data_IF_196868877240
#
_entry.id   IF_196868877240
#
_cell.length_a   1.000
_cell.length_b   1.000
_cell.length_c   1.000
_cell.angle_alpha   90.00
_cell.angle_beta   90.00
_cell.angle_gamma   90.00
#
_symmetry.space_group_name_H-M   'P 1'
#
loop_
_entity.id
_entity.type
_entity.pdbx_description
1 polymer ?
#
# COMPACT_ATOMS: atom_id res chain seq x y z
N UNK A 1 3.83 9.80 -16.42
CA UNK A 1 4.24 9.15 -15.11
C UNK A 1 5.28 7.78 -15.00
N UNK A 2 6.51 7.64 -14.31
CA UNK A 2 7.27 6.65 -14.09
C UNK A 2 6.49 5.96 -12.87
N UNK A 3 5.88 4.39 -13.12
CA UNK A 3 5.38 3.32 -11.75
C UNK A 3 6.60 2.44 -12.10
N UNK A 4 6.88 1.90 -10.66
CA UNK A 4 7.55 0.62 -10.43
C UNK A 4 7.23 -0.09 -9.44
N UNK A 5 6.64 -0.90 -9.90
CA UNK A 5 5.73 -1.88 -9.09
C UNK A 5 6.89 -3.01 -8.08
N UNK A 6 6.76 -3.41 -7.42
CA UNK A 6 7.62 -4.13 -6.57
C UNK A 6 6.85 -5.25 -5.70
N UNK A 7 6.73 -6.17 -6.30
CA UNK A 7 5.75 -7.36 -5.72
C UNK A 7 6.14 -8.12 -5.26
N UNK A 8 5.64 -8.79 -4.06
CA UNK A 8 6.13 -9.53 -3.10
C UNK A 8 4.78 -10.36 -2.53
N UNK A 9 4.69 -11.61 -3.62
CA UNK A 9 3.80 -12.47 -3.42
C UNK A 9 3.26 -14.05 -4.57
N UNK A 10 3.32 -14.66 -3.69
CA UNK A 10 3.13 -16.18 -4.83
C UNK A 10 2.14 -15.92 -5.88
N UNK A 11 1.47 -14.63 -6.23
CA UNK A 11 0.98 -14.69 -7.37
C UNK A 11 1.06 -13.09 -7.98
N UNK A 12 2.46 -12.71 -8.18
CA UNK A 12 2.73 -12.00 -8.23
C UNK A 12 2.88 -11.16 -9.92
N UNK A 13 2.47 -12.32 -10.75
CA UNK A 13 2.26 -12.09 -12.11
C UNK A 13 1.11 -11.68 -12.19
N UNK A 14 0.43 -12.52 -12.17
CA UNK A 14 -1.49 -11.98 -11.99
C UNK A 14 -1.46 -10.60 -11.38
N UNK A 15 -1.05 -10.48 -10.54
CA UNK A 15 -1.15 -8.88 -9.75
C UNK A 15 -0.45 -7.91 -10.59
N UNK A 16 0.75 -7.97 -10.93
CA UNK A 16 1.42 -7.05 -12.27
C UNK A 16 0.24 -6.87 -13.17
N UNK A 17 -0.48 -7.77 -13.69
CA UNK A 17 -0.85 -7.50 -15.06
C UNK A 17 -2.32 -6.65 -14.80
N UNK A 18 -3.03 -6.92 -13.69
CA UNK A 18 -4.17 -6.37 -12.77
C UNK A 18 -4.08 -4.81 -12.85
N UNK A 19 -2.51 -4.43 -12.27
CA UNK A 19 -2.08 -3.43 -11.93
C UNK A 19 -1.92 -2.52 -12.75
N UNK A 20 -1.29 -3.31 -13.70
CA UNK A 20 -0.44 -2.28 -15.17
C UNK A 20 -1.40 -1.95 -16.19
N UNK A 21 -2.29 -2.62 -16.32
CA UNK A 21 -3.69 -2.51 -16.92
C UNK A 21 -4.27 -0.93 -16.26
N UNK A 22 -4.53 -1.08 -14.83
CA UNK A 22 -5.73 -0.25 -13.80
C UNK A 22 -4.87 0.68 -13.98
N UNK A 23 -3.44 0.90 -14.02
CA UNK A 23 -2.46 1.87 -13.98
C UNK A 23 -2.14 3.38 -15.16
N UNK A 24 -2.37 2.18 -16.02
CA UNK A 24 -2.33 2.86 -17.41
C UNK A 24 -3.41 3.13 -18.18
N UNK A 25 -4.77 2.40 -17.44
CA UNK A 25 -5.61 3.63 -17.86
C UNK A 25 -6.12 4.11 -16.70
N UNK A 26 -6.00 4.94 -15.98
CA UNK A 26 -5.86 6.21 -14.94
C UNK A 26 -5.08 7.24 -15.69
N UNK A 27 -4.36 6.77 -15.29
CA UNK A 27 -2.56 7.55 -15.78
C UNK A 27 -2.24 7.45 -16.76
N UNK A 28 -2.68 8.47 -18.45
CA UNK A 28 -2.43 8.47 -19.25
C UNK A 28 -0.89 8.76 -19.66
N UNK A 29 -0.62 7.87 -20.75
CA UNK A 29 1.47 7.85 -21.05
C UNK A 29 2.28 7.47 -19.62
N UNK A 30 1.71 6.53 -18.78
CA UNK A 30 2.22 6.17 -18.04
C UNK A 30 3.78 5.23 -18.30
N UNK A 31 4.44 4.74 -17.83
CA UNK A 31 5.19 3.73 -17.83
C UNK A 31 5.21 2.79 -16.96
N UNK A 32 4.97 1.71 -16.74
CA UNK A 32 4.97 0.49 -15.75
C UNK A 32 6.46 -0.54 -15.98
N UNK A 33 7.25 -0.47 -14.87
CA UNK A 33 8.30 -1.48 -14.33
C UNK A 33 7.90 -1.88 -13.35
N UNK A 34 8.44 -3.37 -13.17
CA UNK A 34 8.42 -4.04 -12.43
C UNK A 34 9.38 -5.08 -11.57
N UNK A 35 9.29 -5.21 -10.69
CA UNK A 35 10.18 -6.69 -10.04
C UNK A 35 9.60 -7.22 -8.83
N UNK A 36 9.78 -8.98 -8.92
CA UNK A 36 9.01 -9.59 -8.05
C UNK A 36 10.07 -9.69 -7.26
N UNK A 37 9.60 -9.83 -6.07
CA UNK A 37 10.63 -9.82 -4.88
C UNK A 37 10.38 -11.15 -4.16
N UNK A 38 11.13 -11.84 -3.54
CA UNK A 38 10.72 -13.01 -2.42
C UNK A 38 10.47 -12.82 -1.23
N UNK A 39 11.70 -12.21 -0.64
CA UNK A 39 12.15 -12.39 0.64
C UNK A 39 12.20 -10.77 1.75
N UNK A 40 10.86 -10.12 2.07
CA UNK A 40 11.18 -8.22 2.30
C UNK A 40 12.67 -8.58 3.79
N UNK A 41 12.77 -7.42 3.78
CA UNK A 41 13.98 -7.54 5.02
C UNK A 41 13.71 -7.92 6.40
N UNK A 42 13.96 -8.92 7.18
CA UNK A 42 13.62 -9.88 7.99
C UNK A 42 13.53 -8.74 9.62
N UNK A 43 14.27 -8.34 9.56
CA UNK A 43 14.24 -6.70 10.69
C UNK A 43 13.18 -6.19 10.96
N UNK A 44 12.87 -5.59 9.42
CA UNK A 44 10.95 -5.05 9.53
C UNK A 44 9.76 -5.95 10.15
N UNK A 45 10.44 -7.38 10.38
CA UNK A 45 9.19 -8.44 10.94
C UNK A 45 9.18 -8.21 12.17
N UNK A 46 7.90 -7.62 12.77
CA UNK A 46 7.85 -7.75 14.06
C UNK A 46 7.24 -9.24 14.47
N UNK A 47 8.09 -10.00 15.37
CA UNK A 47 7.45 -11.69 15.41
C UNK A 47 5.94 -11.79 16.24
N UNK A 48 6.50 -10.49 17.04
CA UNK A 48 5.21 -10.71 18.33
C UNK A 48 4.04 -10.08 17.50
N UNK A 49 3.87 -9.27 16.88
CA UNK A 49 2.95 -8.87 15.91
C UNK A 49 2.25 -10.05 15.10
N UNK A 50 3.59 -10.49 14.10
CA UNK A 50 3.39 -11.19 13.04
C UNK A 50 2.94 -10.25 11.85
N UNK A 51 3.78 -8.96 11.99
CA UNK A 51 3.28 -8.17 11.19
C UNK A 51 4.50 -7.19 10.83
N UNK A 52 4.64 -6.42 9.06
CA UNK A 52 6.01 -5.63 8.78
C UNK A 52 5.44 -4.44 9.30
N UNK A 53 7.12 -3.60 9.47
CA UNK A 53 6.91 -2.05 10.08
C UNK A 53 6.96 -1.30 8.84
N UNK A 54 5.79 -1.07 8.10
CA UNK A 54 5.24 -0.19 7.27
C UNK A 54 6.33 0.87 6.61
N UNK A 55 6.56 1.76 7.87
CA UNK A 55 7.36 2.98 7.78
C UNK A 55 9.06 2.59 7.40
N UNK A 56 8.91 1.37 7.93
CA UNK A 56 10.70 0.84 7.57
C UNK A 56 10.31 0.51 6.35
N UNK A 57 9.73 -0.54 6.08
CA UNK A 57 9.56 -0.96 4.13
C UNK A 57 9.39 0.17 3.16
N UNK A 58 9.13 1.47 3.47
CA UNK A 58 8.92 2.55 2.99
C UNK A 58 10.28 2.83 2.51
N UNK A 59 11.01 3.21 3.29
CA UNK A 59 12.14 3.76 3.06
C UNK A 59 13.11 2.41 2.29
N UNK A 60 13.05 1.18 2.44
CA UNK A 60 13.31 -0.04 1.55
C UNK A 60 13.07 0.06 0.18
N UNK A 61 11.56 0.17 0.05
CA UNK A 61 11.03 0.08 -1.18
C UNK A 61 11.48 0.95 -1.94
N UNK A 62 11.93 2.55 -1.85
CA UNK A 62 12.20 3.63 -2.33
C UNK A 62 13.55 3.36 -3.04
N UNK A 63 14.87 2.14 -2.26
CA UNK A 63 15.93 1.94 -2.99
C UNK A 63 15.69 1.56 -4.03
N UNK A 64 14.68 0.58 -4.50
CA UNK A 64 14.54 0.09 -5.76
C UNK A 64 14.45 1.17 -7.39
N UNK A 65 13.94 2.15 -6.92
CA UNK A 65 14.00 3.47 -7.88
C UNK A 65 15.47 3.12 -8.56
N UNK A 66 14.87 3.76 -9.87
CA UNK A 66 16.12 4.06 -11.18
C UNK A 66 16.36 5.23 -11.52
N UNK A 67 15.33 5.90 -10.63
CA UNK A 67 15.14 7.60 -11.50
C UNK A 67 14.22 8.53 -9.91
N UNK A 68 14.52 9.35 -9.96
CA UNK A 68 14.48 10.32 -9.01
C UNK A 68 12.57 10.71 -9.19
N UNK A 69 12.13 10.87 -10.73
CA UNK A 69 11.17 10.97 -10.74
C UNK A 69 10.29 9.81 -11.19
N UNK A 70 10.58 8.49 -10.50
CA UNK A 70 9.52 7.30 -10.59
C UNK A 70 9.26 6.98 -9.11
N UNK A 71 7.78 6.67 -9.28
CA UNK A 71 7.13 6.39 -8.32
C UNK A 71 6.68 4.83 -7.77
N UNK A 72 7.33 4.47 -7.13
CA UNK A 72 7.96 3.22 -6.43
C UNK A 72 6.33 3.03 -5.24
N UNK A 73 5.69 1.77 -5.89
CA UNK A 73 4.43 1.36 -5.24
C UNK A 73 5.13 -0.44 -4.90
N UNK A 74 5.04 -0.53 -3.89
CA UNK A 74 5.11 -2.24 -2.90
C UNK A 74 3.47 -3.08 -2.70
N UNK A 75 3.82 -3.94 -3.17
CA UNK A 75 2.39 -4.73 -3.07
C UNK A 75 2.64 -5.81 -2.45
N UNK A 76 2.81 -6.26 -1.53
CA UNK A 76 3.28 -6.80 -0.37
C UNK A 76 2.28 -8.09 0.02
N UNK A 77 2.35 -9.62 0.07
CA UNK A 77 0.87 -10.53 0.91
C UNK A 77 1.74 -10.24 2.04
N UNK A 78 1.91 -9.48 3.00
CA UNK A 78 2.11 -9.91 4.19
C UNK A 78 0.87 -8.55 4.77
N UNK A 79 0.95 -8.60 6.56
CA UNK A 79 0.68 -7.63 7.08
C UNK A 79 1.04 -6.63 7.64
N UNK A 80 0.66 -5.49 7.44
CA UNK A 80 1.54 -3.85 8.06
C UNK A 80 1.28 -3.39 9.05
N UNK A 81 1.92 -2.50 9.75
CA UNK A 81 1.49 -1.87 10.48
C UNK A 81 2.38 -0.32 10.84
N UNK A 82 1.98 0.63 11.45
CA UNK A 82 3.07 1.75 12.09
C UNK A 82 2.86 1.92 13.44
N UNK A 83 3.62 2.25 14.19
CA UNK A 83 3.61 2.61 15.37
C UNK A 83 2.32 2.95 15.84
N UNK A 84 1.66 2.91 17.11
CA UNK A 84 0.48 3.58 17.28
C UNK A 84 -1.30 2.98 16.70
N UNK A 85 -1.12 1.98 15.84
CA UNK A 85 -1.75 1.41 14.83
C UNK A 85 -1.65 -0.02 14.95
N UNK A 86 -2.78 -0.60 14.81
CA UNK A 86 -3.16 -1.96 14.87
C UNK A 86 -2.70 -3.07 13.85
N UNK A 87 -3.33 -2.27 12.46
CA UNK A 87 -2.14 -2.63 11.57
C UNK A 87 -3.23 -1.38 10.06
N UNK A 88 -2.49 -1.30 9.00
CA UNK A 88 -2.34 -0.55 7.75
C UNK A 88 -3.27 -1.82 6.58
N UNK A 89 -3.51 -0.85 5.81
CA UNK A 89 -3.91 -1.71 4.09
C UNK A 89 -2.70 -0.83 3.35
N UNK A 90 -2.13 0.08 3.68
CA UNK A 90 -1.43 0.99 2.88
C UNK A 90 -0.60 2.32 3.72
N UNK A 91 0.31 2.71 3.09
CA UNK A 91 0.89 3.98 3.35
C UNK A 91 1.96 4.20 2.94
N UNK A 92 1.72 5.94 1.98
CA UNK A 92 2.67 6.64 1.71
C UNK A 92 3.94 7.68 2.11
N UNK A 93 4.99 7.55 1.98
CA UNK A 93 5.81 9.09 1.56
C UNK A 93 6.16 9.58 0.15
N UNK A 94 5.95 10.95 0.44
CA UNK A 94 5.53 11.61 -0.69
C UNK A 94 6.98 12.02 -1.13
N UNK A 95 7.78 12.45 -0.23
CA UNK A 95 9.37 12.81 0.04
C UNK A 95 10.27 11.51 -0.65
N UNK A 96 9.46 10.71 -0.29
CA UNK A 96 10.40 9.42 -0.99
C UNK A 96 9.66 9.01 -2.23
N UNK A 97 8.66 9.48 -2.44
CA UNK A 97 7.74 9.30 -3.64
C UNK A 97 7.26 7.72 -3.98
N UNK A 98 7.24 7.33 -2.43
CA UNK A 98 6.94 5.68 -2.18
C UNK A 98 5.65 5.38 -1.85
N UNK A 99 5.01 4.11 -2.05
CA UNK A 99 3.86 3.75 -1.65
C UNK A 99 3.89 2.12 -1.33
N UNK A 100 3.20 1.74 -0.25
CA UNK A 100 3.17 0.28 -0.28
C UNK A 100 1.54 -0.11 0.39
N UNK A 101 1.57 -1.38 -0.11
CA UNK A 101 0.41 -1.85 0.11
C UNK A 101 0.31 -3.36 0.53
N UNK A 102 -0.71 -4.07 1.48
CA UNK A 102 -0.41 -4.61 2.36
C UNK A 102 -1.54 -5.82 1.67
N UNK A 103 -1.52 -6.79 1.37
CA UNK A 103 -2.72 -7.25 0.78
C UNK A 103 -3.63 -8.45 2.00
N UNK A 104 -2.78 -9.21 2.94
CA UNK A 104 -3.44 -9.89 3.87
C UNK A 104 -4.88 -9.55 3.87
N UNK A 105 -4.91 -8.45 4.33
CA UNK A 105 -6.60 -8.32 4.94
C UNK A 105 -7.40 -7.70 3.88
N UNK A 106 -6.65 -7.87 2.47
CA UNK A 106 -7.93 -7.18 1.06
C UNK A 106 -8.66 -8.76 0.92
N UNK A 107 -7.99 -9.88 1.56
CA UNK A 107 -8.60 -11.17 0.99
C UNK A 107 -9.84 -11.47 1.74
N UNK A 108 -10.83 -11.82 1.15
CA UNK A 108 -11.98 -12.49 1.56
C UNK A 108 -11.87 -13.84 2.83
N UNK A 109 -11.11 -13.84 4.08
CA UNK A 109 -10.84 -15.51 4.52
C UNK A 109 -9.84 -15.56 4.53
N UNK A 110 -9.82 -17.22 4.73
CA UNK A 110 -8.49 -17.69 4.92
C UNK A 110 -7.73 -18.36 3.53
N UNK A 111 -8.85 -18.28 2.53
CA UNK A 111 -8.54 -18.90 1.44
C UNK A 111 -7.34 -18.04 0.61
N UNK A 112 -7.01 -16.84 0.55
CA UNK A 112 -6.35 -15.83 0.21
C UNK A 112 -6.45 -15.80 -1.18
N UNK A 113 -7.83 -15.69 -1.99
CA UNK A 113 -8.28 -16.32 -3.30
C UNK A 113 -7.86 -14.53 -3.83
N UNK A 114 -7.68 -14.73 -5.07
CA UNK A 114 -7.66 -13.39 -6.07
C UNK A 114 -8.69 -13.67 -6.67
N UNK A 115 -10.03 -13.15 -5.75
CA UNK A 115 -11.44 -12.72 -6.32
C UNK A 115 -11.40 -11.45 -7.04
N UNK A 116 -12.81 -11.03 -7.33
CA UNK A 116 -12.92 -9.54 -8.13
C UNK A 116 -12.87 -8.94 -6.75
N UNK A 117 -13.72 -9.10 -5.42
CA UNK A 117 -13.29 -8.26 -4.14
C UNK A 117 -12.10 -8.00 -4.27
N UNK A 118 -10.86 -8.99 -4.11
CA UNK A 118 -9.67 -8.63 -3.78
C UNK A 118 -9.13 -7.72 -4.71
N UNK A 119 -9.23 -7.93 -6.06
CA UNK A 119 -9.05 -7.18 -7.49
C UNK A 119 -9.43 -5.77 -6.99
N UNK A 120 -10.73 -5.43 -6.39
CA UNK A 120 -11.67 -4.08 -6.26
C UNK A 120 -10.82 -3.04 -5.37
N UNK A 121 -10.30 -3.99 -3.93
CA UNK A 121 -9.81 -3.51 -3.13
C UNK A 121 -8.32 -3.17 -3.40
N UNK A 122 -7.58 -3.83 -4.04
CA UNK A 122 -6.43 -3.75 -4.48
C UNK A 122 -5.64 -2.45 -4.58
N UNK A 123 -7.13 -1.88 -6.33
CA UNK A 123 -6.78 -0.92 -7.06
C UNK A 123 -7.23 -0.30 -6.48
N UNK A 124 -8.38 -0.39 -5.53
CA UNK A 124 -8.50 1.12 -4.67
C UNK A 124 -8.01 1.38 -4.04
N UNK A 125 -6.60 0.53 -2.87
CA UNK A 125 -5.51 0.79 -2.13
C UNK A 125 -4.84 1.29 -2.36
N UNK A 126 -4.38 0.73 -3.97
CA UNK A 126 -3.37 0.95 -4.32
C UNK A 126 -3.11 2.98 -4.99
N UNK A 127 -4.65 2.71 -5.40
CA UNK A 127 -5.05 4.46 -6.31
C UNK A 127 -4.75 5.23 -5.23
N UNK A 128 -5.71 5.00 -3.48
CA UNK A 128 -5.18 5.97 -2.39
C UNK A 128 -4.15 5.94 -1.66
N UNK A 129 -3.00 5.63 -1.97
CA UNK A 129 -1.77 5.64 -1.91
C UNK A 129 -1.00 6.32 -2.79
N UNK A 130 -1.29 6.11 -3.95
CA UNK A 130 -0.26 7.08 -5.15
C UNK A 130 -0.81 8.39 -4.88
N UNK A 131 -2.36 8.48 -4.90
CA UNK A 131 -3.12 9.82 -4.56
C UNK A 131 -3.30 10.56 -3.69
N UNK A 132 -2.55 10.31 -2.31
CA UNK A 132 -2.83 11.10 -1.05
C UNK A 132 -0.78 11.15 -0.89
N UNK A 133 -0.45 12.02 -1.41
CA UNK A 133 0.95 12.80 -0.79
C UNK A 133 1.13 13.49 0.14
N UNK A 134 -0.06 12.86 1.50
CA UNK A 134 0.23 13.69 2.79
C UNK A 134 1.78 13.13 3.26
N UNK A 135 2.22 13.72 4.60
CA UNK A 135 3.49 13.84 4.57
C UNK A 135 3.46 12.24 6.20
N UNK A 136 3.97 11.74 6.90
CA UNK A 136 3.76 10.40 7.48
C UNK A 136 3.08 10.52 8.52
N UNK A 137 2.91 11.84 9.70
CA UNK A 137 2.35 12.27 10.23
C UNK A 137 1.73 13.85 10.44
N UNK A 138 0.78 14.21 9.94
CA UNK A 138 -0.33 15.17 9.70
C UNK A 138 -1.46 14.44 9.82
N UNK A 139 -1.65 13.39 10.41
CA UNK A 139 -3.22 13.02 11.10
C UNK A 139 -3.28 13.73 12.26
N UNK A 140 -3.83 15.00 12.46
CA UNK A 140 -4.84 15.59 13.57
C UNK A 140 -5.34 14.63 14.25
N UNK A 141 -4.75 13.75 15.22
CA UNK A 141 -5.69 12.84 17.13
C UNK A 141 -6.42 14.28 16.78
N UNK A 142 -8.14 13.72 17.00
CA UNK A 142 -9.05 13.96 17.55
C UNK A 142 -9.43 13.23 18.35
N UNK A 143 -8.92 12.66 19.70
CA UNK A 143 -9.65 12.05 20.47
C UNK A 143 -10.45 12.13 21.20
N UNK A 144 -12.08 11.83 20.99
CA UNK A 144 -13.04 11.48 20.86
C UNK A 144 -13.64 10.22 21.20
N UNK A 145 -13.31 9.16 22.45
CA UNK A 145 -13.92 8.09 22.69
C UNK A 145 -13.41 6.58 22.10
N UNK A 146 -12.79 6.10 21.92
CA UNK A 146 -12.19 4.49 21.75
C UNK A 146 -12.57 4.54 20.57
N UNK A 147 -12.41 5.18 19.59
CA UNK A 147 -12.35 5.28 18.08
C UNK A 147 -11.31 6.41 17.71
N UNK A 148 -10.60 5.82 16.97
CA UNK A 148 -9.48 6.79 16.12
C UNK A 148 -9.84 6.97 14.69
N UNK A 149 -10.89 8.16 14.48
CA UNK A 149 -11.04 8.01 12.97
C UNK A 149 -10.14 9.21 12.17
N UNK A 150 -9.27 8.38 11.10
CA UNK A 150 -8.73 9.38 10.59
C UNK A 150 -9.59 9.87 9.60
N UNK A 151 -10.19 11.28 9.77
CA UNK A 151 -10.92 12.50 8.07
C UNK A 151 -10.13 12.50 7.29
N UNK A 152 -10.93 11.92 6.24
CA UNK A 152 -10.28 11.96 4.59
C UNK A 152 -10.92 13.66 4.32
N UNK A 153 -10.13 14.18 3.45
CA UNK A 153 -11.13 15.11 2.63
C UNK A 153 -10.19 15.15 1.21
N UNK A 154 -10.95 14.53 -0.02
CA UNK A 154 -11.39 14.65 -1.19
C UNK A 154 -12.24 14.92 -1.91
N UNK A 155 -11.91 15.13 -3.30
CA UNK A 155 -13.12 15.82 -4.10
C UNK A 155 -14.32 15.36 -4.10
N UNK A 156 -14.76 14.81 -3.93
CA UNK A 156 -15.94 13.84 -3.97
C UNK A 156 -16.75 12.57 -3.32
N UNK A 157 -16.72 12.88 -2.15
CA UNK A 157 -17.41 12.52 -1.19
C UNK A 157 -16.61 11.33 -0.50
N UNK A 158 -17.20 10.77 1.17
CA UNK A 158 -16.23 10.07 2.06
C UNK A 158 -16.86 8.72 1.59
N UNK A 159 -15.55 7.60 1.60
CA UNK A 159 -15.47 6.25 2.11
C UNK A 159 -14.34 6.26 2.97
N UNK A 160 -14.63 5.83 4.42
CA UNK A 160 -13.39 5.17 5.34
C UNK A 160 -13.32 3.72 4.78
N UNK A 161 -11.66 3.77 4.62
CA UNK A 161 -10.87 2.54 4.75
C UNK A 161 -10.13 2.53 5.53
N UNK A 162 -10.00 2.98 6.70
CA UNK A 162 -9.46 2.35 7.86
C UNK A 162 -10.64 1.46 8.71
N UNK A 163 -10.66 0.13 8.93
CA UNK A 163 -11.32 -0.96 9.75
C UNK A 163 -10.56 -1.26 10.76
N UNK A 164 -10.97 -0.37 12.13
CA UNK A 164 -10.56 -0.73 13.44
C UNK A 164 -12.11 -1.72 13.70
N UNK A 165 -11.73 -2.32 13.79
CA UNK A 165 -12.71 -2.99 14.61
C UNK A 165 -11.69 -3.47 15.64
#
# INVERSE_FOLDING_TARGET
>A
MRFRLVIISDYAEKIIEILNDFLRKIFLYSSVSHIIYKDPPKEYYDHFRRQYRADLMLTWLAGFKEDLDEITVGVLDYDGYVPGLNFIFGVADPYLKTASVYTLRLYRGYDRKIDEIFIERLKKEVLHEIDDPSPPLRAGFRISGSRVLALWRGINGFTPLCVIR
#
